data_IF_777319084814
#
_entry.id   IF_777319084814
#
_cell.length_a   1.000
_cell.length_b   1.000
_cell.length_c   1.000
_cell.angle_alpha   90.00
_cell.angle_beta   90.00
_cell.angle_gamma   90.00
#
_symmetry.space_group_name_H-M   'P 1'
#
loop_
_entity.id
_entity.type
_entity.pdbx_description
1 polymer ?
#
# COMPACT_ATOMS: atom_id res chain seq x y z
N UNK A 1 -20.97 -44.51 4.02
CA UNK A 1 -21.07 -42.70 3.51
C UNK A 1 -19.82 -42.38 4.05
N UNK A 2 -18.81 -41.73 3.52
CA UNK A 2 -17.68 -40.84 4.39
C UNK A 2 -18.38 -39.44 3.48
N UNK A 3 -18.14 -38.72 5.33
CA UNK A 3 -18.24 -37.35 5.16
C UNK A 3 -16.79 -37.13 5.09
N UNK A 4 -16.16 -36.84 3.97
CA UNK A 4 -14.55 -35.62 4.12
C UNK A 4 -15.07 -34.57 4.31
N UNK A 5 -14.72 -34.15 5.57
CA UNK A 5 -14.82 -32.41 6.15
C UNK A 5 -13.48 -31.91 5.26
N UNK A 6 -13.80 -31.16 4.41
CA UNK A 6 -12.10 -30.24 4.00
C UNK A 6 -12.57 -29.45 4.98
N UNK A 7 -11.50 -29.23 5.99
CA UNK A 7 -11.24 -28.06 6.62
C UNK A 7 -10.10 -27.60 6.01
N UNK A 8 -11.06 -26.32 5.41
CA UNK A 8 -10.01 -25.26 4.96
C UNK A 8 -9.11 -24.44 5.80
N UNK A 9 -7.99 -25.34 6.29
CA UNK A 9 -7.17 -24.60 7.13
C UNK A 9 -7.10 -23.49 6.51
N UNK A 10 -7.41 -22.36 6.82
CA UNK A 10 -7.20 -21.16 6.67
C UNK A 10 -5.82 -20.88 7.26
N UNK A 11 -4.99 -20.18 5.84
CA UNK A 11 -3.69 -20.12 6.08
C UNK A 11 -3.39 -19.58 7.03
N UNK A 12 -2.76 -20.64 7.69
CA UNK A 12 -2.86 -20.48 9.79
C UNK A 12 -1.33 -19.58 9.56
N UNK A 13 -1.70 -18.04 10.19
CA UNK A 13 -0.99 -17.47 10.74
C UNK A 13 -0.05 -16.59 9.73
N UNK A 14 0.09 -15.92 8.79
CA UNK A 14 0.37 -14.65 8.75
C UNK A 14 -0.24 -13.17 8.70
N UNK A 15 0.24 -12.92 9.71
CA UNK A 15 0.31 -11.54 10.15
C UNK A 15 0.22 -10.38 9.25
N UNK A 16 0.00 -9.41 9.42
CA UNK A 16 0.49 -8.16 8.67
C UNK A 16 0.73 -7.09 9.42
N UNK A 17 1.12 -6.21 9.68
CA UNK A 17 1.20 -4.57 10.37
C UNK A 17 1.91 -3.52 9.76
N UNK A 18 1.48 -2.57 10.06
CA UNK A 18 1.91 -1.37 10.01
C UNK A 18 2.02 -0.31 11.28
N UNK A 19 3.39 -0.45 11.86
CA UNK A 19 3.63 0.83 12.98
C UNK A 19 3.73 2.05 12.49
N UNK A 20 3.09 3.15 12.88
CA UNK A 20 3.33 4.51 12.94
C UNK A 20 3.76 5.30 13.90
N UNK A 21 4.98 5.57 14.28
CA UNK A 21 5.54 6.68 15.49
C UNK A 21 5.30 8.09 15.14
N UNK A 22 4.41 8.42 15.14
CA UNK A 22 4.56 9.75 15.38
C UNK A 22 5.60 10.72 16.57
N UNK A 23 6.19 11.90 15.76
CA UNK A 23 7.45 12.91 16.86
C UNK A 23 7.01 13.94 16.60
N UNK A 24 6.96 15.13 17.86
CA UNK A 24 6.98 16.30 17.87
C UNK A 24 7.43 17.02 16.54
N UNK A 25 8.54 16.78 15.78
CA UNK A 25 9.04 17.28 14.66
C UNK A 25 9.82 16.30 13.88
N UNK A 26 9.86 16.70 12.42
CA UNK A 26 10.43 15.77 11.18
C UNK A 26 11.88 15.18 11.76
N UNK A 27 12.90 16.32 12.65
CA UNK A 27 14.19 16.28 13.08
C UNK A 27 13.91 14.54 14.02
N UNK A 28 12.92 14.97 14.76
CA UNK A 28 12.76 13.67 15.96
C UNK A 28 12.49 12.58 15.23
N UNK A 29 11.70 12.74 14.33
CA UNK A 29 11.28 11.47 13.21
C UNK A 29 12.97 11.02 12.69
N UNK A 30 13.55 11.93 12.11
CA UNK A 30 14.83 11.33 11.19
C UNK A 30 15.35 10.75 12.40
N UNK A 31 16.24 11.37 13.65
CA UNK A 31 16.93 11.16 14.37
C UNK A 31 16.80 9.61 15.11
N UNK A 32 15.72 9.59 15.22
CA UNK A 32 14.90 7.85 15.57
C UNK A 32 14.93 7.11 14.60
N UNK A 33 14.79 7.34 13.35
CA UNK A 33 14.60 6.36 12.31
C UNK A 33 16.60 5.82 12.08
N UNK A 34 17.16 7.18 11.92
CA UNK A 34 18.21 6.74 11.91
C UNK A 34 19.03 5.87 13.40
N UNK A 35 18.38 6.32 14.10
CA UNK A 35 18.59 5.21 15.16
C UNK A 35 18.35 3.82 15.27
N UNK A 36 16.98 3.41 14.77
CA UNK A 36 16.17 2.29 14.29
C UNK A 36 16.96 1.70 13.32
N UNK A 37 17.38 2.07 12.00
CA UNK A 37 18.23 1.90 11.17
C UNK A 37 19.57 1.01 11.22
N UNK A 38 20.04 1.47 12.09
CA UNK A 38 21.73 1.45 12.87
C UNK A 38 21.13 0.17 13.86
N UNK A 39 20.61 0.18 14.81
CA UNK A 39 20.41 -0.95 15.44
C UNK A 39 19.13 -2.10 14.69
N UNK A 40 18.57 -1.95 13.85
CA UNK A 40 18.47 -3.27 13.18
C UNK A 40 19.68 -3.83 12.27
N UNK A 41 19.97 -2.96 11.94
CA UNK A 41 21.47 -3.04 10.41
C UNK A 41 22.07 -4.83 10.90
N UNK A 42 22.40 -5.05 12.35
CA UNK A 42 22.94 -6.73 12.93
C UNK A 42 21.73 -7.50 12.36
N UNK A 43 20.61 -7.11 12.39
CA UNK A 43 19.60 -8.21 11.75
C UNK A 43 19.58 -8.64 10.80
N UNK A 44 19.76 -7.90 9.73
CA UNK A 44 19.57 -7.57 8.17
C UNK A 44 21.25 -8.49 8.34
N UNK A 45 22.05 -7.77 8.21
CA UNK A 45 23.69 -8.54 8.58
C UNK A 45 23.58 -9.91 8.91
N UNK A 46 22.92 -10.56 9.99
CA UNK A 46 23.07 -11.31 9.94
C UNK A 46 21.74 -12.86 9.62
N UNK A 47 20.61 -12.27 8.62
CA UNK A 47 19.64 -12.94 8.07
C UNK A 47 20.48 -13.13 6.59
N UNK A 48 21.29 -12.05 6.06
CA UNK A 48 22.24 -12.54 5.08
C UNK A 48 23.31 -13.08 4.89
N UNK A 49 23.83 -13.68 6.46
CA UNK A 49 24.79 -14.70 6.33
C UNK A 49 24.21 -15.62 6.91
N UNK A 50 23.19 -15.95 7.34
CA UNK A 50 22.35 -17.46 7.40
C UNK A 50 20.66 -17.55 6.42
N UNK A 51 21.05 -17.77 5.60
CA UNK A 51 20.02 -17.82 4.48
C UNK A 51 19.26 -19.02 4.63
N UNK A 52 19.27 -20.03 5.27
CA UNK A 52 18.44 -21.36 5.13
C UNK A 52 17.93 -21.25 6.94
N UNK A 53 17.38 -20.46 7.23
CA UNK A 53 16.71 -20.64 8.67
C UNK A 53 14.99 -20.52 8.61
N UNK A 54 14.70 -21.56 9.67
CA UNK A 54 13.13 -22.01 9.94
C UNK A 54 12.99 -20.73 10.15
N UNK A 55 11.27 -20.55 10.18
CA UNK A 55 10.32 -19.17 9.99
C UNK A 55 10.02 -18.83 11.64
N UNK A 56 9.61 -20.56 12.28
CA UNK A 56 8.95 -20.43 13.74
C UNK A 56 10.24 -20.53 14.87
N UNK A 57 10.95 -20.01 15.25
CA UNK A 57 12.02 -20.11 16.08
C UNK A 57 12.47 -18.75 17.04
N UNK A 58 12.87 -19.09 17.97
CA UNK A 58 13.50 -18.16 19.25
C UNK A 58 14.22 -16.96 18.40
N UNK A 59 14.15 -15.81 19.25
CA UNK A 59 15.13 -14.58 18.72
C UNK A 59 16.37 -14.29 18.28
N UNK A 60 17.46 -14.08 17.50
CA UNK A 60 18.28 -14.09 16.90
C UNK A 60 19.06 -13.43 17.98
N UNK A 61 20.37 -13.55 18.06
CA UNK A 61 21.29 -13.15 19.24
C UNK A 61 21.72 -11.16 19.17
N UNK A 62 21.19 -10.90 17.41
CA UNK A 62 21.54 -9.61 17.32
C UNK A 62 19.89 -8.91 17.91
N UNK A 63 18.51 -9.32 17.85
CA UNK A 63 17.33 -9.18 18.50
C UNK A 63 17.37 -9.01 19.90
N UNK A 64 17.87 -10.09 20.52
CA UNK A 64 18.18 -10.29 21.73
C UNK A 64 18.81 -8.80 22.56
N UNK A 65 19.90 -8.15 21.85
CA UNK A 65 20.66 -7.49 21.69
C UNK A 65 20.30 -6.06 22.06
N UNK A 66 19.43 -5.72 21.11
CA UNK A 66 18.12 -4.72 21.14
C UNK A 66 17.39 -4.60 22.33
N UNK A 67 16.64 -5.97 22.42
CA UNK A 67 15.78 -6.56 23.20
C UNK A 67 16.29 -5.59 24.93
N UNK A 68 17.78 -6.11 24.81
CA UNK A 68 18.53 -5.15 26.05
C UNK A 68 18.70 -3.97 26.04
N UNK A 69 18.71 -3.03 24.75
CA UNK A 69 19.59 -2.15 24.95
C UNK A 69 18.35 -1.15 25.07
N UNK A 70 17.25 -1.43 24.32
CA UNK A 70 15.90 -0.98 24.61
C UNK A 70 15.27 -0.74 25.79
N UNK A 71 15.43 -2.36 26.32
CA UNK A 71 14.74 -3.07 27.90
C UNK A 71 13.55 -2.81 26.93
N UNK A 72 13.55 -3.78 26.14
CA UNK A 72 11.60 -4.80 25.35
C UNK A 72 11.88 -5.83 25.31
N UNK A 73 11.40 -6.99 25.71
CA UNK A 73 11.28 -8.15 25.39
C UNK A 73 10.93 -8.15 23.95
N UNK A 74 11.66 -9.51 23.86
CA UNK A 74 11.65 -10.13 22.28
C UNK A 74 11.49 -11.72 22.26
N UNK A 75 9.88 -11.59 22.23
CA UNK A 75 9.45 -13.48 22.32
C UNK A 75 9.86 -14.39 21.42
N UNK A 76 9.48 -13.55 19.75
CA UNK A 76 9.69 -14.29 18.41
C UNK A 76 10.52 -13.44 17.93
N UNK A 77 11.24 -14.13 17.11
CA UNK A 77 12.28 -13.60 15.59
C UNK A 77 11.28 -13.26 14.41
N UNK A 78 11.63 -11.80 13.93
CA UNK A 78 11.11 -11.05 13.20
C UNK A 78 11.81 -12.03 11.65
N UNK A 79 10.65 -12.77 11.72
CA UNK A 79 11.06 -13.58 10.20
C UNK A 79 10.66 -12.92 8.86
N UNK A 80 10.14 -11.70 9.08
CA UNK A 80 9.41 -11.04 7.62
C UNK A 80 10.59 -9.86 7.20
N UNK A 81 11.83 -9.83 7.93
CA UNK A 81 12.72 -9.32 7.50
C UNK A 81 14.06 -9.39 6.61
N UNK A 82 14.01 -11.25 6.25
CA UNK A 82 15.28 -11.82 5.27
C UNK A 82 14.56 -10.96 3.63
N UNK A 83 15.38 -11.13 3.18
CA UNK A 83 15.61 -10.19 1.92
C UNK A 83 15.00 -9.26 1.36
N UNK A 84 14.94 -8.39 2.26
CA UNK A 84 14.55 -6.59 2.31
C UNK A 84 15.91 -6.22 2.89
N UNK A 85 15.65 -4.42 2.89
CA UNK A 85 16.96 -3.83 3.01
C UNK A 85 16.12 -2.93 4.29
N UNK A 86 16.94 -2.33 5.39
CA UNK A 86 16.79 -1.47 6.47
C UNK A 86 16.07 -0.68 6.23
N UNK A 87 16.65 0.17 4.48
CA UNK A 87 16.25 1.94 4.37
C UNK A 87 14.44 1.50 4.06
N UNK A 88 14.06 -0.02 3.60
CA UNK A 88 12.48 0.32 2.91
C UNK A 88 11.91 -0.40 4.34
N UNK A 89 12.32 -0.88 5.43
CA UNK A 89 11.53 -1.47 6.06
C UNK A 89 11.39 0.13 7.17
N UNK A 90 12.50 0.92 7.28
CA UNK A 90 12.25 2.28 8.35
C UNK A 90 11.69 3.23 7.57
N UNK A 91 10.95 3.79 6.95
CA UNK A 91 10.22 4.99 6.42
C UNK A 91 9.93 6.11 7.35
N UNK A 92 10.60 7.41 6.71
CA UNK A 92 10.33 8.83 7.48
C UNK A 92 9.43 9.67 6.67
N UNK A 93 8.34 9.43 6.45
CA UNK A 93 7.40 10.77 6.18
C UNK A 93 6.71 11.72 7.12
N UNK A 94 7.80 12.84 7.07
CA UNK A 94 7.71 14.18 7.96
C UNK A 94 8.13 13.84 9.09
N UNK A 95 7.59 13.79 10.23
CA UNK A 95 7.27 13.75 12.12
C UNK A 95 7.34 12.46 12.16
N UNK A 96 6.64 11.26 10.97
CA UNK A 96 6.09 10.29 12.01
C UNK A 96 7.83 8.96 11.12
N UNK A 97 7.56 7.99 11.81
CA UNK A 97 8.11 6.61 11.18
C UNK A 97 7.10 5.74 11.03
N UNK A 98 7.03 5.29 9.83
CA UNK A 98 6.51 4.09 9.86
C UNK A 98 7.38 2.76 9.03
N UNK A 99 6.72 1.55 9.91
CA UNK A 99 7.66 0.33 9.69
C UNK A 99 6.21 -0.93 9.20
N UNK A 100 6.68 -1.03 8.46
CA UNK A 100 5.52 -2.26 7.55
C UNK A 100 6.51 -3.97 7.81
N UNK A 101 5.43 -4.89 7.94
CA UNK A 101 5.52 -5.26 8.47
C UNK A 101 4.72 -6.46 6.94
N UNK A 102 4.95 -7.74 6.52
CA UNK A 102 4.01 -8.30 5.48
C UNK A 102 4.08 -10.20 5.51
N UNK A 103 3.61 -11.06 5.80
CA UNK A 103 3.21 -12.32 6.20
C UNK A 103 4.44 -12.59 7.15
N UNK A 104 4.07 -11.83 8.35
CA UNK A 104 4.95 -12.50 9.68
C UNK A 104 4.27 -13.54 10.46
N UNK A 105 4.91 -14.43 11.33
CA UNK A 105 4.33 -14.60 12.59
C UNK A 105 4.59 -13.81 13.65
N UNK A 106 5.89 -12.88 13.68
CA UNK A 106 6.23 -12.13 14.22
C UNK A 106 5.28 -11.04 15.05
N UNK A 107 5.47 -10.72 16.81
CA UNK A 107 4.88 -9.52 17.27
C UNK A 107 4.86 -8.25 16.83
N UNK A 108 4.26 -6.73 16.73
CA UNK A 108 4.69 -5.64 16.50
C UNK A 108 5.07 -5.01 17.45
N UNK A 109 4.94 -5.60 18.81
CA UNK A 109 5.14 -4.96 19.96
C UNK A 109 6.53 -4.66 20.34
N UNK A 110 7.85 -5.41 19.98
CA UNK A 110 9.56 -4.96 20.43
C UNK A 110 9.29 -3.92 19.37
N UNK A 111 9.01 -3.38 17.71
CA UNK A 111 9.09 -2.28 17.31
C UNK A 111 8.55 -1.10 17.84
N UNK A 112 6.94 -1.37 18.64
CA UNK A 112 6.27 -0.05 18.68
C UNK A 112 6.80 0.49 20.35
N UNK A 113 7.20 -0.39 21.30
CA UNK A 113 8.14 -0.47 22.64
C UNK A 113 9.15 0.53 22.32
N UNK A 114 10.23 0.03 21.00
CA UNK A 114 11.47 0.60 21.03
C UNK A 114 10.89 2.09 20.50
N UNK A 115 9.87 2.26 19.33
CA UNK A 115 9.54 3.93 19.12
C UNK A 115 9.12 4.58 20.06
N UNK A 116 8.46 4.11 20.79
CA UNK A 116 7.63 5.01 22.43
C UNK A 116 8.90 4.89 22.96
N UNK A 117 9.91 4.47 23.03
CA UNK A 117 11.33 4.58 24.20
C UNK A 117 12.50 5.85 23.35
N UNK A 118 12.50 5.77 21.78
CA UNK A 118 12.84 6.97 21.13
C UNK A 118 11.77 8.03 21.28
N UNK A 119 10.84 8.64 21.76
CA UNK A 119 9.97 9.42 21.65
C UNK A 119 8.46 9.44 21.15
N UNK A 120 7.90 8.60 20.56
CA UNK A 120 6.87 8.36 19.43
C UNK A 120 5.72 8.30 19.93
N UNK A 121 4.98 8.95 19.94
CA UNK A 121 3.58 8.24 20.05
C UNK A 121 2.89 7.49 19.03
N UNK A 122 2.75 6.16 19.24
CA UNK A 122 2.37 4.64 18.35
C UNK A 122 0.89 4.86 17.86
N UNK A 123 1.14 4.68 16.90
CA UNK A 123 -0.64 4.28 16.28
C UNK A 123 -0.51 2.94 15.45
N UNK A 124 -1.07 1.58 15.42
CA UNK A 124 -1.21 0.30 15.00
C UNK A 124 -1.98 0.31 14.02
N UNK A 125 -1.98 -0.67 12.82
CA UNK A 125 -2.60 -1.41 11.99
C UNK A 125 -2.22 -2.98 12.01
N UNK A 126 -2.99 -4.10 12.26
CA UNK A 126 -2.81 -5.10 12.28
C UNK A 126 -4.24 -5.97 11.34
N UNK A 127 -3.33 -6.86 10.38
CA UNK A 127 -4.16 -7.59 9.29
C UNK A 127 -5.14 -8.51 10.65
N UNK A 128 -5.08 -8.79 11.89
CA UNK A 128 -6.05 -9.15 12.57
C UNK A 128 -6.78 -8.12 13.45
N UNK A 129 -6.18 -7.04 13.48
CA UNK A 129 -6.78 -5.99 14.56
C UNK A 129 -7.80 -5.46 13.62
N UNK A 130 -8.76 -5.16 14.56
CA UNK A 130 -9.95 -4.08 13.51
C UNK A 130 -9.46 -2.85 13.66
N UNK A 131 -8.26 -2.43 13.62
CA UNK A 131 -7.79 -1.05 13.56
C UNK A 131 -7.21 -0.99 12.24
N UNK A 132 -8.05 0.02 11.53
CA UNK A 132 -7.25 0.87 10.38
C UNK A 132 -6.58 1.75 10.76
N UNK A 133 -5.66 2.29 10.14
CA UNK A 133 -4.95 3.27 9.27
C UNK A 133 -5.83 3.89 8.31
N UNK A 134 -6.57 5.44 8.69
CA UNK A 134 -6.75 5.92 7.17
C UNK A 134 -6.13 7.04 7.57
N UNK A 135 -6.35 7.98 5.91
CA UNK A 135 -5.02 8.97 5.97
C UNK A 135 -6.87 9.89 4.97
N UNK A 136 -6.58 11.41 5.48
CA UNK A 136 -7.36 12.06 4.74
C UNK A 136 -6.18 13.38 4.43
N UNK A 137 -6.23 13.65 2.95
CA UNK A 137 -5.89 14.68 2.48
C UNK A 137 -6.84 15.86 1.60
N UNK A 138 -6.29 17.08 1.96
CA UNK A 138 -7.13 18.34 1.15
C UNK A 138 -6.05 19.19 1.06
N UNK A 139 -6.48 19.54 -0.56
CA UNK A 139 -5.74 20.34 -0.82
C UNK A 139 -6.16 21.76 -2.07
N UNK A 140 -5.50 22.47 -2.54
CA UNK A 140 -5.82 23.67 -3.46
C UNK A 140 -5.50 23.63 -4.62
N UNK A 141 -6.30 23.56 -5.47
CA UNK A 141 -6.45 23.47 -6.70
C UNK A 141 -6.24 24.49 -7.33
N UNK A 142 -5.41 24.81 -8.41
CA UNK A 142 -5.21 26.39 -8.92
C UNK A 142 -6.54 26.91 -9.57
N UNK A 143 -6.84 25.82 -10.43
CA UNK A 143 -8.81 26.40 -10.99
C UNK A 143 -9.67 25.29 -10.27
N UNK A 144 -10.83 25.53 -10.75
CA UNK A 144 -12.04 24.80 -10.78
C UNK A 144 -11.73 23.53 -11.58
N UNK A 145 -12.09 23.57 -13.16
CA UNK A 145 -11.70 22.93 -13.89
C UNK A 145 -10.36 21.60 -13.72
N UNK A 146 -9.46 21.62 -13.14
CA UNK A 146 -8.44 21.23 -12.60
C UNK A 146 -9.13 20.02 -11.88
N UNK A 147 -10.04 21.06 -10.65
CA UNK A 147 -10.30 20.19 -9.45
C UNK A 147 -11.73 19.45 -9.66
N UNK A 148 -12.23 19.52 -10.68
CA UNK A 148 -13.67 18.53 -11.01
C UNK A 148 -12.48 17.39 -11.84
N UNK A 149 -11.61 17.69 -12.68
CA UNK A 149 -10.90 16.82 -13.35
C UNK A 149 -10.30 15.70 -12.34
N UNK A 150 -9.61 16.02 -11.42
CA UNK A 150 -9.04 15.24 -10.69
C UNK A 150 -10.19 14.68 -9.60
N UNK A 151 -11.05 15.27 -9.14
CA UNK A 151 -12.36 14.68 -8.55
C UNK A 151 -12.92 13.41 -9.25
N UNK A 152 -12.89 13.47 -10.64
CA UNK A 152 -13.55 12.37 -11.48
C UNK A 152 -12.66 11.41 -11.91
N UNK A 153 -11.19 11.62 -11.87
CA UNK A 153 -10.06 10.99 -11.76
C UNK A 153 -9.58 10.03 -10.27
N UNK A 154 -9.56 10.30 -9.34
CA UNK A 154 -10.06 9.79 -8.13
C UNK A 154 -11.17 9.08 -8.22
N UNK A 155 -12.66 9.39 -8.94
CA UNK A 155 -13.73 8.66 -8.08
C UNK A 155 -13.81 7.51 -8.92
N UNK A 156 -13.34 7.39 -10.45
CA UNK A 156 -13.03 6.66 -11.11
C UNK A 156 -12.02 5.61 -10.91
N UNK A 157 -10.56 6.12 -10.10
CA UNK A 157 -9.50 4.79 -9.45
C UNK A 157 -10.30 4.11 -8.02
N UNK A 158 -10.53 5.13 -7.25
CA UNK A 158 -10.73 4.87 -5.95
C UNK A 158 -12.53 4.04 -5.48
N UNK A 159 -12.75 3.15 -6.82
CA UNK A 159 -13.71 2.24 -6.43
C UNK A 159 -13.35 0.77 -6.06
N UNK A 160 -14.34 0.03 -4.90
CA UNK A 160 -12.92 -1.06 -4.54
C UNK A 160 -13.12 -1.92 -5.50
N UNK A 161 -13.31 -2.14 -6.88
CA UNK A 161 -13.11 -2.90 -7.64
C UNK A 161 -11.58 -2.25 -8.10
N UNK A 162 -11.33 -1.44 -8.07
CA UNK A 162 -10.00 -0.93 -8.43
C UNK A 162 -8.85 -0.79 -7.14
N UNK A 163 -8.79 -1.55 -6.00
CA UNK A 163 -8.33 -1.66 -4.89
C UNK A 163 -7.21 -2.55 -4.92
N UNK A 164 -7.36 -3.36 -6.25
CA UNK A 164 -6.56 -4.31 -5.96
C UNK A 164 -5.30 -4.36 -6.88
N UNK A 165 -3.92 -4.67 -7.02
CA UNK A 165 -3.11 -4.44 -7.63
C UNK A 165 -3.29 -5.12 -9.02
N UNK A 166 -4.07 -5.60 -9.20
CA UNK A 166 -5.25 -6.08 -10.94
C UNK A 166 -6.30 -5.03 -11.28
N UNK A 167 -6.59 -4.59 -10.68
CA UNK A 167 -7.66 -3.51 -10.74
C UNK A 167 -7.09 -3.17 -12.20
N UNK A 168 -8.72 -3.00 -13.23
CA UNK A 168 -9.12 -2.97 -14.15
C UNK A 168 -8.73 -0.89 -14.58
N UNK A 169 -8.29 -0.33 -13.09
CA UNK A 169 -7.90 0.84 -13.55
C UNK A 169 -6.97 1.42 -13.23
N UNK A 170 -6.12 2.60 -14.38
CA UNK A 170 -4.86 3.02 -14.16
C UNK A 170 -4.93 3.73 -12.83
N UNK A 171 -3.04 3.88 -12.17
CA UNK A 171 -3.62 3.88 -10.93
C UNK A 171 -3.00 5.93 -11.71
N UNK A 172 -3.35 6.97 -11.05
CA UNK A 172 -2.89 8.01 -11.36
C UNK A 172 -1.90 8.22 -11.43
N UNK A 173 -1.16 7.53 -10.42
CA UNK A 173 0.24 8.29 -9.53
C UNK A 173 1.14 7.19 -9.85
N UNK A 174 0.90 6.08 -10.86
CA UNK A 174 1.56 5.15 -11.20
C UNK A 174 3.13 5.63 -11.30
N UNK A 175 3.30 6.67 -11.83
CA UNK A 175 4.73 7.25 -12.27
C UNK A 175 5.23 8.44 -11.17
N UNK A 176 4.82 7.70 -9.80
CA UNK A 176 5.36 8.78 -8.76
C UNK A 176 5.90 7.65 -7.89
N UNK A 177 7.50 7.66 -7.33
CA UNK A 177 7.96 6.95 -6.26
C UNK A 177 8.77 7.79 -5.19
N UNK A 178 8.60 7.66 -4.04
CA UNK A 178 9.14 8.42 -2.93
C UNK A 178 8.96 10.00 -2.73
N UNK A 179 7.61 10.57 -3.83
CA UNK A 179 7.22 12.04 -3.86
C UNK A 179 7.84 12.61 -4.49
N UNK A 180 8.73 11.44 -5.90
CA UNK A 180 9.11 12.19 -6.66
C UNK A 180 8.52 11.26 -8.72
N UNK A 181 8.53 12.66 -9.12
CA UNK A 181 8.13 11.80 -10.53
C UNK A 181 9.40 10.82 -11.31
N UNK A 182 9.23 9.54 -11.64
CA UNK A 182 10.41 8.58 -11.85
C UNK A 182 10.48 9.18 -13.35
N UNK A 183 11.91 8.73 -13.67
CA UNK A 183 13.05 9.50 -15.07
C UNK A 183 12.04 8.88 -16.09
N UNK A 184 11.34 7.51 -16.12
CA UNK A 184 10.48 6.52 -16.81
C UNK A 184 9.17 6.54 -16.48
N UNK A 185 8.53 7.92 -16.44
CA UNK A 185 7.06 8.35 -15.68
C UNK A 185 6.35 7.82 -17.27
N UNK A 186 6.20 8.06 -18.10
CA UNK A 186 6.17 8.43 -19.64
C UNK A 186 6.02 6.81 -20.23
N UNK A 187 6.81 6.05 -20.21
CA UNK A 187 6.82 4.58 -20.45
C UNK A 187 6.44 3.68 -19.24
N UNK A 188 6.43 4.21 -18.25
CA UNK A 188 5.13 3.58 -16.83
C UNK A 188 3.55 3.76 -17.07
N UNK A 189 3.28 4.90 -17.42
CA UNK A 189 2.19 5.36 -17.82
C UNK A 189 1.66 4.34 -19.01
N UNK A 190 2.09 4.26 -20.18
CA UNK A 190 2.41 3.75 -21.24
C UNK A 190 1.93 1.94 -21.25
N UNK A 191 2.93 1.60 -20.23
CA UNK A 191 3.46 -0.09 -19.52
C UNK A 191 1.70 -0.19 -19.07
N UNK A 192 1.25 0.75 -17.93
CA UNK A 192 0.27 0.67 -17.15
C UNK A 192 -1.07 0.50 -18.10
N UNK A 193 -1.35 1.85 -18.94
CA UNK A 193 -2.41 1.60 -19.53
C UNK A 193 -2.67 0.14 -20.94
N UNK A 194 -1.76 -0.07 -21.09
CA UNK A 194 -1.68 -1.59 -21.85
C UNK A 194 -1.94 -2.99 -21.09
N UNK A 195 -1.75 -2.63 -19.42
CA UNK A 195 -1.47 -3.92 -18.67
C UNK A 195 -3.02 -4.24 -18.26
N UNK A 196 -3.65 -2.86 -18.01
CA UNK A 196 -4.97 -2.29 -17.02
C UNK A 196 -5.31 -2.98 -18.63
N UNK A 197 -5.95 -2.52 -19.50
CA UNK A 197 -6.29 -3.06 -21.16
C UNK A 197 -6.15 -4.81 -21.12
N UNK A 198 -4.90 -5.67 -20.99
CA UNK A 198 -4.98 -6.67 -20.44
C UNK A 198 -5.82 -7.62 -19.75
N UNK A 199 -5.36 -6.80 -18.14
CA UNK A 199 -6.46 -7.43 -17.66
C UNK A 199 -8.05 -6.97 -17.55
N UNK A 200 -8.29 -6.30 -18.07
CA UNK A 200 -9.81 -5.73 -18.29
C UNK A 200 -10.24 -7.00 -19.40
N UNK A 201 -9.64 -7.57 -20.47
CA UNK A 201 -10.23 -8.92 -21.75
C UNK A 201 -9.72 -10.01 -20.56
N UNK A 202 -8.38 -9.98 -19.49
CA UNK A 202 -8.31 -11.51 -19.30
C UNK A 202 -9.39 -11.81 -18.09
N UNK A 203 -9.89 -10.72 -17.52
CA UNK A 203 -10.90 -10.97 -16.27
C UNK A 203 -11.82 -11.04 -16.85
N UNK A 204 -12.21 -11.44 -18.14
CA UNK A 204 -14.16 -11.75 -18.20
C UNK A 204 -14.67 -12.23 -17.37
N UNK A 205 -15.40 -10.90 -16.65
CA UNK A 205 -15.85 -11.46 -15.08
C UNK A 205 -17.16 -12.73 -14.98
N UNK A 206 -17.68 -13.15 -14.49
CA UNK A 206 -18.93 -13.93 -13.78
C UNK A 206 -19.96 -13.35 -13.82
N UNK A 207 -20.64 -13.71 -15.42
CA UNK A 207 -21.72 -12.40 -15.85
C UNK A 207 -22.84 -12.97 -14.86
N UNK A 208 -22.87 -13.36 -13.80
CA UNK A 208 -23.99 -13.99 -12.48
C UNK A 208 -24.24 -12.80 -11.38
N UNK A 209 -23.08 -11.58 -11.50
CA UNK A 209 -23.16 -10.17 -10.60
C UNK A 209 -23.63 -9.80 -11.70
N UNK A 210 -24.70 -8.80 -11.16
CA UNK A 210 -26.06 -8.04 -12.23
C UNK A 210 -25.25 -6.50 -12.33
N UNK A 211 -23.91 -5.99 -11.78
CA UNK A 211 -23.32 -5.06 -11.70
C UNK A 211 -22.76 -4.00 -12.80
N UNK A 212 -23.13 -2.59 -12.98
CA UNK A 212 -22.69 -1.98 -13.98
C UNK A 212 -21.79 -1.97 -14.81
N UNK A 213 -20.72 -2.53 -14.24
CA UNK A 213 -19.41 -2.65 -15.40
C UNK A 213 -19.42 -3.68 -16.08
N UNK A 214 -20.16 -5.05 -16.10
CA UNK A 214 -20.90 -5.70 -16.69
C UNK A 214 -21.95 -5.51 -17.64
N UNK A 215 -23.00 -4.09 -17.65
CA UNK A 215 -23.67 -3.54 -18.52
C UNK A 215 -22.36 -2.74 -19.59
N UNK A 216 -21.22 -2.13 -18.94
CA UNK A 216 -20.30 -1.32 -19.40
C UNK A 216 -19.17 -1.98 -20.31
N UNK A 217 -19.14 -2.73 -19.71
CA UNK A 217 -18.17 -4.18 -20.88
C UNK A 217 -19.27 -4.62 -21.99
N UNK A 218 -20.38 -4.99 -21.35
CA UNK A 218 -21.31 -5.36 -22.54
C UNK A 218 -21.71 -3.98 -23.40
N UNK A 219 -22.20 -2.94 -23.05
CA UNK A 219 -21.74 -1.91 -23.97
C UNK A 219 -20.69 -1.18 -25.09
N UNK A 220 -19.57 -1.45 -24.07
CA UNK A 220 -18.22 -1.04 -24.83
C UNK A 220 -17.97 -2.35 -25.80
N UNK A 221 -18.14 -3.85 -25.25
CA UNK A 221 -17.12 -4.51 -26.02
C UNK A 221 -18.44 -5.52 -26.96
N UNK A 222 -19.84 -5.74 -26.70
CA UNK A 222 -20.96 -6.41 -27.09
C UNK A 222 -20.60 -7.46 -26.33
N UNK A 223 -21.41 -8.91 -26.52
CA UNK A 223 -21.56 -10.24 -26.31
C UNK A 223 -20.34 -10.70 -27.27
N UNK A 224 -19.68 -10.19 -27.94
CA UNK A 224 -19.06 -10.97 -29.65
C UNK A 224 -17.27 -11.59 -28.92
N UNK A 225 -17.27 -12.41 -28.36
CA UNK A 225 -15.89 -13.29 -27.75
C UNK A 225 -15.33 -13.09 -28.90
N UNK A 226 -15.27 -12.86 -30.35
CA UNK A 226 -14.20 -13.15 -30.94
C UNK A 226 -14.00 -11.74 -31.65
N UNK A 227 -14.53 -10.63 -30.87
CA UNK A 227 -13.99 -8.95 -31.30
C UNK A 227 -13.15 -8.98 -29.65
N UNK A 228 -13.42 -9.33 -28.70
CA UNK A 228 -12.32 -9.67 -27.70
C UNK A 228 -10.97 -9.89 -28.29
N UNK A 229 -11.12 -11.37 -28.67
CA UNK A 229 -9.55 -12.02 -29.21
C UNK A 229 -9.15 -11.19 -30.40
N UNK A 230 -10.01 -10.04 -31.01
CA UNK A 230 -9.90 -9.85 -32.33
C UNK A 230 -8.70 -9.02 -31.77
N UNK A 231 -9.05 -7.90 -30.58
CA UNK A 231 -8.61 -7.01 -30.10
C UNK A 231 -7.08 -7.13 -28.81
N UNK A 232 -7.33 -8.45 -28.52
CA UNK A 232 -6.62 -8.54 -28.00
C UNK A 232 -5.20 -9.25 -28.71
N UNK A 233 -5.49 -10.00 -29.59
CA UNK A 233 -4.06 -9.83 -31.25
C UNK A 233 -3.64 -8.49 -31.46
N UNK A 234 -4.34 -7.79 -31.36
CA UNK A 234 -3.89 -6.36 -31.94
C UNK A 234 -3.20 -5.29 -30.60
N UNK A 235 -3.45 -5.84 -29.57
CA UNK A 235 -2.51 -4.93 -28.11
C UNK A 235 -1.64 -4.95 -28.30
N UNK A 236 -0.16 -4.24 -28.14
CA UNK A 236 0.96 -4.26 -28.08
C UNK A 236 1.32 -5.51 -27.09
N UNK A 237 1.66 -6.64 -26.97
CA UNK A 237 2.19 -7.77 -26.29
C UNK A 237 3.39 -6.63 -25.01
N UNK A 238 3.01 -6.91 -23.71
CA UNK A 238 3.58 -6.62 -22.79
C UNK A 238 5.31 -7.79 -22.51
N UNK A 239 6.12 -7.23 -22.62
CA UNK A 239 7.72 -8.20 -22.38
C UNK A 239 7.35 -8.62 -20.91
N UNK A 240 8.12 -9.45 -20.51
CA UNK A 240 8.02 -10.27 -19.62
C UNK A 240 8.78 -9.00 -18.38
N UNK A 241 9.69 -8.39 -18.68
CA UNK A 241 10.35 -7.53 -18.20
C UNK A 241 9.08 -6.64 -17.82
N UNK A 242 8.50 -5.55 -18.65
CA UNK A 242 7.75 -4.60 -18.48
C UNK A 242 6.22 -5.06 -17.39
N UNK A 243 5.87 -6.56 -18.15
CA UNK A 243 4.77 -6.87 -17.03
C UNK A 243 5.38 -7.27 -15.75
N UNK A 244 6.74 -7.74 -15.14
CA UNK A 244 7.40 -7.71 -13.92
C UNK A 244 7.62 -6.14 -13.17
N UNK A 245 7.60 -5.06 -14.06
CA UNK A 245 8.02 -3.35 -13.87
C UNK A 245 6.68 -2.95 -13.38
N UNK A 246 5.34 -3.05 -14.26
CA UNK A 246 4.54 -2.60 -13.90
C UNK A 246 3.49 -2.58 -12.69
N UNK A 247 3.98 -4.76 -12.20
CA UNK A 247 3.33 -5.19 -11.37
C UNK A 247 4.06 -4.47 -10.05
N UNK A 248 5.34 -4.43 -10.10
CA UNK A 248 6.07 -4.40 -9.18
C UNK A 248 5.57 -2.17 -8.57
N UNK A 249 5.78 -1.33 -9.62
CA UNK A 249 5.08 -0.22 -9.72
C UNK A 249 3.72 -0.30 -9.30
N UNK A 250 2.73 -0.95 -9.47
CA UNK A 250 1.32 -0.98 -8.87
C UNK A 250 1.30 -1.45 -7.82
N UNK A 251 2.15 -2.37 -7.16
CA UNK A 251 1.76 -2.90 -5.70
C UNK A 251 2.36 -1.53 -4.58
N UNK A 252 3.44 -0.90 -4.95
CA UNK A 252 4.08 0.22 -4.28
C UNK A 252 3.06 1.31 -4.60
N UNK A 253 2.29 1.57 -5.19
CA UNK A 253 1.31 2.89 -5.24
C UNK A 253 -0.44 2.09 -5.10
N UNK A 254 -0.64 1.15 -5.02
CA UNK A 254 -2.10 0.21 -4.43
C UNK A 254 -2.45 1.56 -3.23
N UNK A 255 -3.85 1.69 -3.20
CA UNK A 255 -3.96 2.50 -2.09
C UNK A 255 -5.97 1.73 -2.68
N UNK A 256 -7.13 1.93 -1.03
CA UNK A 256 -8.24 1.92 -1.52
C UNK A 256 -8.92 3.11 -0.66
N UNK A 257 -9.72 3.56 -1.83
CA UNK A 257 -11.17 3.90 -0.34
C UNK A 257 -11.09 3.09 0.60
N UNK A 258 -11.98 3.19 1.80
CA UNK A 258 -12.45 2.02 2.92
C UNK A 258 -13.96 2.15 2.13
N UNK A 259 -14.46 1.54 1.73
CA UNK A 259 -15.42 1.29 0.82
C UNK A 259 -16.58 -0.05 1.70
N UNK A 260 -15.69 -0.62 2.37
CA UNK A 260 -16.26 -1.86 3.34
C UNK A 260 -17.60 -1.14 4.33
N UNK A 261 -16.88 0.06 4.28
CA UNK A 261 -18.06 0.90 5.05
C UNK A 261 -18.60 2.03 4.42
N UNK A 262 -18.50 2.14 3.09
CA UNK A 262 -18.71 3.82 2.72
C UNK A 262 -18.20 5.23 3.45
N UNK A 263 -17.32 4.77 3.84
CA UNK A 263 -16.30 5.47 4.46
C UNK A 263 -15.62 6.87 3.18
N UNK A 264 -14.72 6.07 2.86
CA UNK A 264 -14.16 6.46 1.72
C UNK A 264 -14.90 7.60 0.83
N UNK A 265 -14.42 9.04 0.49
CA UNK A 265 -15.13 9.81 -0.57
C UNK A 265 -14.47 10.41 -0.63
N UNK A 266 -14.50 11.25 -2.10
CA UNK A 266 -13.70 12.73 -2.29
C UNK A 266 -14.81 13.96 -2.07
N UNK A 267 -14.49 14.29 -1.92
CA UNK A 267 -15.51 15.75 -1.80
C UNK A 267 -14.92 17.11 -2.73
N UNK A 268 -16.11 17.53 -3.12
CA UNK A 268 -15.39 18.90 -3.95
C UNK A 268 -15.90 20.28 -3.88
N UNK A 269 -15.62 20.84 -3.31
CA UNK A 269 -15.36 22.32 -2.97
C UNK A 269 -15.26 23.68 -3.89
N UNK A 270 -15.54 24.22 -5.68
CA UNK A 270 -15.02 25.01 -5.59
C UNK A 270 -13.60 24.32 -6.45
N UNK A 271 -12.57 25.32 -5.79
CA UNK A 271 -11.22 24.52 -5.92
C UNK A 271 -10.84 23.79 -4.89
N UNK A 272 -11.45 23.63 -3.64
CA UNK A 272 -11.09 23.06 -2.93
C UNK A 272 -11.08 21.27 -2.76
N UNK A 273 -10.43 20.23 -3.03
CA UNK A 273 -10.40 18.93 -2.72
C UNK A 273 -10.35 18.50 -1.59
N UNK A 274 -10.63 17.71 -1.29
CA UNK A 274 -10.60 16.64 -0.05
C UNK A 274 -10.61 15.20 -0.37
N UNK A 275 -9.68 14.23 -0.10
CA UNK A 275 -10.19 12.66 -0.14
C UNK A 275 -9.93 12.85 1.09
N UNK A 276 -10.93 11.87 1.66
CA UNK A 276 -11.17 11.19 3.34
C UNK A 276 -11.40 9.92 3.23
N UNK A 277 -10.54 9.37 4.28
CA UNK A 277 -10.64 7.60 4.56
C UNK A 277 -9.94 6.71 3.63
N UNK A 278 -9.01 7.39 2.86
CA UNK A 278 -7.96 6.38 2.10
C UNK A 278 -7.14 5.63 3.03
N UNK A 279 -7.23 4.31 2.78
CA UNK A 279 -6.83 3.29 3.35
C UNK A 279 -5.76 2.69 2.75
N UNK A 280 -4.52 2.55 2.57
CA UNK A 280 -3.45 1.79 2.08
C UNK A 280 -3.00 0.84 2.67
N UNK A 281 -3.48 -0.33 1.82
CA UNK A 281 -3.00 -1.94 2.12
C UNK A 281 -1.39 -2.11 1.79
N UNK A 282 -0.65 -2.32 2.90
CA UNK A 282 0.74 -1.84 3.70
C UNK A 282 1.64 -1.33 2.38
N UNK A 283 0.97 -0.10 1.82
CA UNK A 283 1.95 0.51 1.00
C UNK A 283 2.24 1.88 1.59
N UNK A 284 1.84 2.63 3.16
CA UNK A 284 1.37 3.74 2.96
C UNK A 284 2.46 4.73 3.04
N UNK A 285 4.16 4.44 3.29
CA UNK A 285 4.84 5.30 2.95
C UNK A 285 5.53 5.19 1.57
N UNK A 286 4.82 4.59 0.66
CA UNK A 286 5.09 4.87 -0.92
C UNK A 286 3.91 5.45 -1.89
N UNK A 287 3.06 5.43 -1.28
CA UNK A 287 1.78 5.46 -1.90
C UNK A 287 1.12 6.72 -1.99
N UNK A 288 1.51 7.59 -0.40
CA UNK A 288 0.85 8.55 0.07
C UNK A 288 1.57 9.70 -0.56
N UNK A 289 3.48 9.66 -0.13
CA UNK A 289 4.12 10.68 -1.14
C UNK A 289 3.74 10.56 -2.75
N UNK A 290 3.43 9.33 -3.37
CA UNK A 290 3.13 9.65 -4.23
C UNK A 290 1.94 10.33 -4.80
N UNK A 291 1.17 9.66 -4.39
CA UNK A 291 -0.04 10.57 -4.53
C UNK A 291 -0.23 12.36 -4.16
N UNK A 292 0.79 12.72 -2.85
CA UNK A 292 1.17 14.13 -3.27
C UNK A 292 1.77 14.84 -3.91
N UNK A 293 2.80 13.81 -4.30
CA UNK A 293 3.57 14.49 -5.92
C UNK A 293 2.73 14.60 -6.67
N UNK A 294 1.18 13.69 -7.47
CA UNK A 294 0.97 13.48 -8.60
C UNK A 294 0.00 14.82 -8.20
N UNK A 295 -0.95 15.05 -7.04
CA UNK A 295 -1.53 16.24 -6.75
C UNK A 295 -0.44 17.64 -7.24
N UNK A 296 0.19 17.65 -6.55
CA UNK A 296 1.41 19.09 -6.72
C UNK A 296 1.68 19.30 -8.38
N UNK A 297 2.61 18.63 -8.84
CA UNK A 297 2.15 18.04 -10.55
C UNK A 297 0.84 18.60 -11.38
N UNK A 298 -0.34 18.48 -10.56
CA UNK A 298 -1.41 18.82 -11.11
C UNK A 298 -1.74 20.51 -10.48
N UNK A 299 -0.54 20.89 -9.93
CA UNK A 299 -0.49 22.67 -9.39
C UNK A 299 -1.26 22.76 -8.53
N UNK A 300 -1.51 21.75 -7.17
CA UNK A 300 -2.37 21.84 -6.25
C UNK A 300 -1.48 22.14 -5.18
N UNK A 301 -1.86 23.44 -4.13
CA UNK A 301 -1.15 23.93 -3.26
C UNK A 301 -1.98 23.80 -2.03
N UNK A 302 -1.61 23.64 -0.65
CA UNK A 302 -1.83 23.91 0.92
C UNK A 302 -2.38 22.02 1.25
N UNK A 303 -1.28 21.35 0.38
CA UNK A 303 -2.00 20.20 0.78
C UNK A 303 -1.12 19.49 2.34
N UNK A 304 -2.59 19.26 2.48
CA UNK A 304 -1.93 18.59 4.13
C UNK A 304 -2.88 17.50 4.40
N UNK A 305 -2.53 16.74 4.75
CA UNK A 305 -2.82 15.20 5.11
C UNK A 305 -2.71 14.63 6.85
N UNK A 306 -3.46 14.00 7.28
CA UNK A 306 -3.84 13.67 8.65
C UNK A 306 -4.18 12.07 8.18
N UNK A 307 -2.97 11.29 9.25
CA UNK A 307 -3.29 9.97 9.48
C UNK A 307 -4.04 9.73 10.88
N UNK A 308 -4.55 8.60 10.82
CA UNK A 308 -5.97 8.45 12.02
C UNK A 308 -5.79 6.95 11.94
N UNK A 309 -5.72 6.71 13.19
CA UNK A 309 -6.31 4.99 13.54
C UNK A 309 -7.68 5.29 13.66
N UNK A 310 -8.48 4.14 13.25
CA UNK A 310 -9.83 4.09 13.73
C UNK A 310 -9.95 2.59 14.27
N UNK A 311 -10.19 2.59 15.46
CA UNK A 311 -10.72 0.99 15.92
C UNK A 311 -12.19 0.86 16.19
N UNK A 312 -12.03 -1.04 16.84
CA UNK A 312 -13.42 -1.55 16.31
C UNK A 312 -14.98 -0.68 16.38
N UNK A 313 -15.46 -0.96 15.42
CA UNK A 313 -16.85 -1.20 15.06
C UNK A 313 -17.45 -2.07 16.00
N UNK A 314 -18.51 -0.63 16.62
CA UNK A 314 -19.36 -1.28 17.33
C UNK A 314 -20.69 -1.62 16.99
#
# INVERSE_FOLDING_TARGET
MRISIWQQFASNHSNSFTVVGEFERVEGAQNAADKLRASLQPIFDWYAANPEIEYDADPIPPELAIGKSYGVEWELRHDWLPGRIVGEVVSVLDNRIIIIAEETWSPHEPLDQILVKLGATVSLEGAFSDTLLLVDIVCQCPIEATAINLHRTLLEFMTVENAFPYAPASIPWIAYHSGQRASDAEELERIDKIFVTHEQIKSPYNPTNNDLRSKIIKAIFGNNRADIQRRLKNLPALTPDEESRVRLARSKCVCSLNIENNQGRVILNGTRLEIANIWFILNLPTALPAIIAWLKDNGCTNIRYTIRQEGEYG
#
